data_IF_219683965768
#
_entry.id   IF_219683965768
#
_cell.length_a   1.000
_cell.length_b   1.000
_cell.length_c   1.000
_cell.angle_alpha   90.00
_cell.angle_beta   90.00
_cell.angle_gamma   90.00
#
_symmetry.space_group_name_H-M   'P 1'
#
loop_
_entity.id
_entity.type
_entity.pdbx_description
1 polymer ?
#
# COMPACT_ATOMS: atom_id res chain seq x y z
N UNK A 1 -10.78 -2.09 13.22
CA UNK A 1 -11.07 -1.60 11.86
C UNK A 1 -12.00 -0.34 12.46
N UNK A 2 -11.80 0.44 11.18
CA UNK A 2 -12.35 1.97 11.52
C UNK A 2 -14.09 1.69 11.56
N UNK A 3 -14.65 2.97 12.40
CA UNK A 3 -16.06 2.90 12.69
C UNK A 3 -16.69 4.48 12.58
N UNK A 4 -17.86 4.82 12.95
CA UNK A 4 -18.45 5.90 12.90
C UNK A 4 -19.32 5.59 14.38
N UNK A 5 -18.56 6.75 15.28
CA UNK A 5 -18.56 7.37 15.97
C UNK A 5 -19.58 8.30 16.55
N UNK A 6 -20.14 8.59 17.97
CA UNK A 6 -20.70 9.93 18.11
C UNK A 6 -19.70 10.71 19.39
N UNK A 7 -18.87 11.86 18.43
CA UNK A 7 -18.30 12.46 18.79
C UNK A 7 -19.02 13.11 20.07
N UNK A 8 -18.17 13.86 21.44
CA UNK A 8 -18.45 14.64 22.05
C UNK A 8 -18.46 16.64 21.37
N UNK A 9 -19.41 17.07 21.71
CA UNK A 9 -18.76 18.56 21.23
C UNK A 9 -17.74 19.15 22.18
N UNK A 10 -17.31 19.29 22.93
CA UNK A 10 -15.78 19.19 23.24
C UNK A 10 -14.58 18.33 22.64
N UNK A 11 -14.62 17.38 22.13
CA UNK A 11 -14.03 16.93 20.88
C UNK A 11 -13.76 17.33 19.89
N UNK A 12 -14.99 17.76 19.16
CA UNK A 12 -14.98 18.33 17.87
C UNK A 12 -14.75 19.59 18.25
N UNK A 13 -14.81 20.66 19.29
CA UNK A 13 -14.13 21.72 19.62
C UNK A 13 -12.73 21.99 19.37
N UNK A 14 -12.09 20.99 19.87
CA UNK A 14 -10.44 20.60 20.00
C UNK A 14 -9.72 19.92 19.02
N UNK A 15 -10.42 19.23 18.54
CA UNK A 15 -9.94 18.69 16.93
C UNK A 15 -9.96 19.85 16.28
N UNK A 16 -11.26 20.29 16.17
CA UNK A 16 -11.28 21.93 14.77
C UNK A 16 -10.44 23.14 15.02
N UNK A 17 -10.28 23.46 16.59
CA UNK A 17 -9.46 24.07 17.12
C UNK A 17 -7.99 24.04 16.65
N UNK A 18 -7.92 23.14 16.93
CA UNK A 18 -6.34 22.53 17.06
C UNK A 18 -5.98 22.37 15.35
N UNK A 19 -6.74 22.14 14.23
CA UNK A 19 -6.82 21.97 12.80
C UNK A 19 -6.61 23.59 12.40
N UNK A 20 -7.72 24.57 12.70
CA UNK A 20 -8.05 25.55 12.52
C UNK A 20 -5.73 26.51 13.18
N UNK A 21 -5.40 26.18 13.85
CA UNK A 21 -4.51 26.64 14.51
C UNK A 21 -3.39 26.24 13.66
N UNK A 22 -2.89 24.63 13.47
CA UNK A 22 -2.38 24.36 12.31
C UNK A 22 -2.17 25.25 10.71
N UNK A 23 -3.58 24.58 10.57
CA UNK A 23 -3.80 25.43 8.93
C UNK A 23 -3.62 27.46 8.62
N UNK A 24 -3.77 28.11 9.81
CA UNK A 24 -3.43 29.21 10.16
C UNK A 24 -1.97 29.71 9.83
N UNK A 25 -1.22 28.51 10.63
CA UNK A 25 0.18 28.72 10.40
C UNK A 25 1.26 28.30 9.17
N UNK A 26 0.46 27.00 8.40
CA UNK A 26 0.76 27.08 7.55
C UNK A 26 0.67 27.63 6.02
N UNK A 27 -0.59 28.72 6.49
CA UNK A 27 -1.29 29.57 5.43
C UNK A 27 -0.26 30.53 5.58
N UNK A 28 -0.26 31.54 7.07
CA UNK A 28 1.20 32.49 7.13
C UNK A 28 2.54 32.26 6.25
N UNK A 29 3.07 30.87 6.95
CA UNK A 29 4.21 30.65 5.99
C UNK A 29 4.20 30.82 4.13
N UNK A 30 3.32 29.67 4.30
CA UNK A 30 3.06 30.10 2.88
C UNK A 30 2.99 31.28 1.80
N UNK A 31 2.08 32.32 2.38
CA UNK A 31 1.83 33.89 1.95
C UNK A 31 3.20 34.32 2.11
N UNK A 32 4.02 34.08 3.03
CA UNK A 32 5.39 34.44 2.86
C UNK A 32 6.40 34.12 1.56
N UNK A 33 6.36 33.16 1.75
CA UNK A 33 6.99 32.19 0.93
C UNK A 33 6.59 32.85 -0.78
N UNK A 34 4.65 32.82 -1.28
CA UNK A 34 4.52 34.00 -2.48
C UNK A 34 5.21 34.65 -2.51
N UNK A 35 4.87 36.01 -1.48
CA UNK A 35 5.60 37.31 -1.44
C UNK A 35 6.83 37.42 -1.80
N UNK A 36 8.14 36.49 -1.12
CA UNK A 36 9.39 36.17 -1.64
C UNK A 36 9.26 36.08 -2.96
N UNK A 37 8.95 35.22 -3.29
CA UNK A 37 8.86 34.75 -4.98
C UNK A 37 8.62 35.40 -5.52
N UNK A 38 7.29 36.02 -5.34
CA UNK A 38 7.04 37.38 -6.16
C UNK A 38 8.11 38.35 -6.74
N UNK A 39 8.60 38.93 -5.27
CA UNK A 39 9.74 39.76 -5.14
C UNK A 39 11.21 39.20 -5.75
N UNK A 40 11.35 38.23 -6.23
CA UNK A 40 12.42 37.26 -6.82
C UNK A 40 12.06 37.56 -8.64
N UNK A 41 10.78 37.48 -8.58
CA UNK A 41 10.61 37.18 -10.19
C UNK A 41 10.53 39.10 -10.95
N UNK A 42 9.96 39.59 -9.87
CA UNK A 42 10.09 40.93 -10.66
C UNK A 42 10.72 41.90 -10.30
N UNK A 43 11.74 42.00 -9.18
CA UNK A 43 12.67 42.72 -9.21
C UNK A 43 14.02 42.24 -8.66
N UNK A 44 14.03 41.00 -8.22
CA UNK A 44 15.09 40.42 -7.19
C UNK A 44 16.08 39.74 -8.36
N UNK A 45 15.85 38.96 -9.56
CA UNK A 45 16.30 38.61 -10.28
C UNK A 45 16.82 39.38 -11.28
N UNK A 46 16.53 40.29 -11.53
CA UNK A 46 16.85 41.26 -12.30
C UNK A 46 17.98 42.60 -11.67
N UNK A 47 17.78 42.85 -10.60
CA UNK A 47 19.13 43.31 -9.51
C UNK A 47 20.31 42.53 -9.53
N UNK A 48 20.07 41.37 -9.23
CA UNK A 48 21.22 40.17 -9.30
C UNK A 48 21.85 40.31 -10.34
N UNK A 49 21.53 40.00 -11.73
CA UNK A 49 21.69 40.01 -12.77
C UNK A 49 22.59 41.30 -13.28
N UNK A 50 22.04 42.22 -12.78
CA UNK A 50 22.92 43.80 -13.25
C UNK A 50 23.55 43.44 -12.56
N UNK A 51 23.95 43.25 -10.84
CA UNK A 51 24.88 43.09 -10.29
C UNK A 51 26.22 42.15 -10.94
N UNK A 52 25.96 41.61 -11.83
CA UNK A 52 26.70 40.41 -11.96
C UNK A 52 27.01 39.25 -11.19
N UNK A 53 25.83 39.15 -10.54
CA UNK A 53 26.09 37.84 -9.36
C UNK A 53 25.44 36.68 -9.80
N UNK A 54 24.49 36.75 -11.07
CA UNK A 54 24.56 35.85 -11.63
C UNK A 54 24.49 35.79 -13.45
N UNK A 55 24.87 34.57 -14.10
CA UNK A 55 24.66 34.98 -15.39
C UNK A 55 23.36 34.64 -16.19
N UNK A 56 23.36 35.30 -17.47
CA UNK A 56 22.26 34.80 -18.45
C UNK A 56 21.36 33.88 -18.23
N UNK A 57 22.52 32.57 -18.22
CA UNK A 57 21.63 31.35 -18.26
C UNK A 57 21.12 30.66 -16.62
N UNK A 58 21.77 31.37 -15.74
CA UNK A 58 20.84 31.06 -14.44
C UNK A 58 20.42 31.85 -14.30
N UNK A 59 20.02 32.94 -14.54
CA UNK A 59 18.83 33.64 -14.74
C UNK A 59 16.87 33.04 -15.09
N UNK A 60 17.45 32.66 -16.23
CA UNK A 60 16.57 31.48 -16.76
C UNK A 60 16.67 30.61 -16.15
N UNK A 61 16.96 29.75 -15.63
CA UNK A 61 16.76 28.52 -15.03
C UNK A 61 15.81 29.30 -13.48
N UNK A 62 16.51 30.25 -12.70
CA UNK A 62 15.92 30.92 -11.50
C UNK A 62 14.74 31.50 -11.80
N UNK A 63 14.18 31.93 -12.82
CA UNK A 63 13.17 32.64 -13.63
C UNK A 63 11.82 31.58 -13.19
N UNK A 64 12.25 30.25 -14.33
CA UNK A 64 11.40 29.35 -14.43
C UNK A 64 11.02 28.22 -13.38
N UNK A 65 11.94 28.11 -12.87
CA UNK A 65 11.75 27.73 -11.21
C UNK A 65 10.97 28.54 -10.31
N UNK A 66 10.98 29.90 -10.13
CA UNK A 66 10.37 30.61 -9.50
C UNK A 66 9.05 30.52 -9.34
N UNK A 67 8.65 30.67 -10.59
CA UNK A 67 7.33 30.70 -11.32
C UNK A 67 6.37 29.43 -11.40
N UNK A 68 7.60 28.11 -11.45
CA UNK A 68 6.60 27.25 -11.06
C UNK A 68 6.41 26.30 -9.59
N UNK A 69 7.30 27.86 -8.70
CA UNK A 69 7.04 26.99 -7.44
C UNK A 69 5.78 28.10 -6.77
N UNK A 70 5.89 29.35 -7.77
CA UNK A 70 4.74 30.42 -6.91
C UNK A 70 3.35 30.16 -7.63
N UNK A 71 3.23 29.16 -8.66
CA UNK A 71 2.16 28.25 -9.07
C UNK A 71 1.48 27.16 -8.05
N UNK A 72 2.62 27.03 -7.62
CA UNK A 72 2.61 25.12 -6.47
C UNK A 72 2.08 25.96 -5.30
N UNK A 73 2.36 27.11 -4.64
CA UNK A 73 2.25 27.83 -3.41
C UNK A 73 0.95 27.99 -3.86
N UNK A 74 0.07 28.61 -4.91
CA UNK A 74 -1.12 29.04 -4.93
C UNK A 74 -2.15 27.87 -5.01
N UNK A 75 -1.79 27.04 -5.57
CA UNK A 75 -2.46 25.58 -5.41
C UNK A 75 -2.31 25.31 -3.65
N UNK A 76 -1.26 25.25 -3.27
CA UNK A 76 -1.30 24.71 -1.60
C UNK A 76 -2.35 26.08 -0.79
N UNK A 77 -2.13 27.04 -1.58
CA UNK A 77 -3.00 28.07 -0.95
C UNK A 77 -4.36 27.77 -0.54
N UNK A 78 -4.93 27.52 -2.06
CA UNK A 78 -6.52 27.29 -2.44
C UNK A 78 -6.84 26.23 -1.32
N UNK A 79 -5.63 24.98 -1.26
CA UNK A 79 -6.19 23.50 -0.69
C UNK A 79 -6.31 24.15 1.07
N UNK A 80 -5.40 25.20 1.41
CA UNK A 80 -5.57 25.30 3.22
C UNK A 80 -6.76 26.16 2.95
N UNK A 81 -7.33 27.07 2.04
CA UNK A 81 -8.32 28.09 2.47
C UNK A 81 -9.47 26.89 2.10
N UNK A 82 -9.78 25.86 1.58
CA UNK A 82 -10.64 24.78 1.37
C UNK A 82 -11.07 24.07 2.63
N UNK A 83 -9.98 23.83 3.43
CA UNK A 83 -9.49 22.83 4.87
C UNK A 83 -10.02 23.90 5.92
N UNK A 84 -9.73 25.48 5.72
CA UNK A 84 -10.21 26.31 6.82
C UNK A 84 -11.42 26.17 6.70
N UNK A 85 -12.26 26.66 5.08
CA UNK A 85 -13.79 26.53 5.15
C UNK A 85 -14.33 24.92 5.46
N UNK A 86 -14.08 23.88 5.47
CA UNK A 86 -14.53 22.84 6.23
C UNK A 86 -14.79 22.64 8.00
N UNK A 87 -13.39 23.04 8.19
CA UNK A 87 -13.43 23.28 10.06
C UNK A 87 -14.52 24.33 10.11
N UNK A 88 -14.87 25.51 9.39
CA UNK A 88 -15.12 26.51 10.35
C UNK A 88 -16.92 25.92 10.10
N UNK A 89 -17.21 25.27 8.86
CA UNK A 89 -18.54 24.78 8.63
C UNK A 89 -18.66 23.61 9.86
N UNK A 90 -17.86 23.01 10.64
CA UNK A 90 -17.57 21.93 11.79
C UNK A 90 -17.77 22.61 13.15
N UNK A 91 -17.43 23.98 12.94
CA UNK A 91 -18.05 24.74 14.17
C UNK A 91 -19.55 25.08 14.26
N UNK A 92 -20.65 24.44 13.20
CA UNK A 92 -21.49 25.01 13.33
C UNK A 92 -22.13 23.66 14.16
N UNK A 93 -23.41 24.27 15.37
CA UNK A 93 -23.75 23.49 16.44
C UNK A 93 -24.41 22.21 15.21
N UNK A 94 -24.14 21.32 15.91
CA UNK A 94 -24.77 20.06 15.04
C UNK A 94 -25.23 19.15 15.80
N UNK A 95 -26.38 18.60 15.75
CA UNK A 95 -26.75 17.64 16.50
C UNK A 95 -26.48 16.11 16.37
N UNK A 96 -26.07 15.32 17.32
CA UNK A 96 -25.20 14.35 17.37
C UNK A 96 -23.72 14.21 16.61
N UNK A 97 -23.21 15.42 16.68
CA UNK A 97 -21.38 14.93 15.88
C UNK A 97 -21.05 13.79 15.23
N UNK A 98 -20.73 13.49 14.11
CA UNK A 98 -20.46 11.86 13.91
C UNK A 98 -18.94 12.12 13.92
N UNK A 99 -17.63 11.52 14.12
CA UNK A 99 -16.83 11.47 13.63
C UNK A 99 -16.01 9.85 12.97
N UNK A 100 -14.39 10.13 12.15
CA UNK A 100 -14.77 8.98 11.62
C UNK A 100 -13.78 8.76 12.03
N UNK A 101 -13.59 7.32 13.02
CA UNK A 101 -12.17 6.89 14.33
C UNK A 101 -11.47 5.46 13.57
N UNK A 102 -10.24 6.12 13.83
CA UNK A 102 -9.33 4.79 13.87
C UNK A 102 -8.99 4.42 15.11
N UNK A 103 -9.37 3.22 15.19
CA UNK A 103 -8.72 2.89 16.51
C UNK A 103 -6.88 2.39 16.59
N UNK A 104 -6.72 2.89 17.99
CA UNK A 104 -4.99 2.23 18.20
C UNK A 104 -4.60 1.01 17.92
N UNK A 105 -5.82 0.34 17.93
CA UNK A 105 -5.44 -1.48 17.47
C UNK A 105 -5.37 -1.63 15.95
N UNK A 106 -5.48 -0.59 15.32
CA UNK A 106 -5.55 -0.89 13.89
C UNK A 106 -4.03 -1.20 13.36
N UNK A 107 -4.26 -2.47 12.55
CA UNK A 107 -3.00 -3.11 12.14
C UNK A 107 -2.28 -2.36 10.52
N UNK A 108 -1.38 -2.48 10.26
CA UNK A 108 -0.98 -2.08 9.28
C UNK A 108 -0.78 -2.47 7.74
N UNK A 109 -1.79 -3.76 7.93
CA UNK A 109 -2.53 -3.93 6.74
C UNK A 109 -3.99 -3.76 7.08
N UNK A 110 -4.54 -3.35 7.56
CA UNK A 110 -5.91 -2.72 7.43
C UNK A 110 -5.47 -1.15 6.90
N UNK A 111 -4.43 -0.40 7.45
CA UNK A 111 -3.69 1.00 6.82
C UNK A 111 -3.33 0.77 5.47
N UNK A 112 -3.33 -0.40 5.25
CA UNK A 112 -3.10 -0.58 3.61
C UNK A 112 -4.11 -0.46 2.99
N UNK A 113 -5.16 -1.36 3.42
CA UNK A 113 -6.48 -1.68 2.62
C UNK A 113 -7.29 0.13 2.91
N UNK A 114 -7.41 0.57 3.96
CA UNK A 114 -7.83 1.89 4.32
C UNK A 114 -7.15 3.01 3.13
N UNK A 115 -6.27 3.02 2.66
CA UNK A 115 -5.61 3.94 2.05
C UNK A 115 -5.79 3.86 0.40
N UNK A 116 -5.47 2.45 0.35
CA UNK A 116 -5.76 1.92 -1.21
C UNK A 116 -6.92 2.48 -1.36
N UNK A 117 -8.05 1.88 -0.60
CA UNK A 117 -9.68 1.83 -1.10
C UNK A 117 -9.62 4.01 -0.99
N UNK A 118 -8.94 4.60 -0.14
CA UNK A 118 -9.34 6.07 0.09
C UNK A 118 -8.42 6.60 -1.34
N UNK A 119 -7.60 6.13 -1.81
CA UNK A 119 -7.28 6.69 -2.94
C UNK A 119 -7.26 6.59 -4.12
N UNK A 120 -8.54 5.32 -4.35
CA UNK A 120 -9.07 4.88 -5.33
C UNK A 120 -10.46 5.13 -5.50
N UNK A 121 -11.28 5.85 -4.23
CA UNK A 121 -12.27 6.87 -4.28
C UNK A 121 -12.09 7.75 -4.31
N UNK A 122 -10.89 8.62 -4.25
CA UNK A 122 -10.30 9.89 -4.72
C UNK A 122 -10.00 9.92 -5.95
N UNK A 123 -9.83 9.17 -6.57
CA UNK A 123 -9.23 9.33 -8.02
C UNK A 123 -10.85 9.46 -8.90
N UNK A 124 -11.78 8.64 -8.88
CA UNK A 124 -12.71 8.41 -8.89
C UNK A 124 -14.19 9.42 -8.82
N UNK A 125 -14.06 10.09 -7.77
CA UNK A 125 -15.07 10.97 -7.35
C UNK A 125 -14.64 12.64 -7.99
N UNK A 126 -15.95 12.77 -8.39
CA UNK A 126 -15.92 14.53 -8.92
C UNK A 126 -15.59 15.53 -8.22
N UNK A 127 -16.23 15.30 -7.09
CA UNK A 127 -16.99 15.54 -6.20
C UNK A 127 -16.01 16.83 -5.31
N UNK A 128 -15.56 17.52 -4.98
CA UNK A 128 -14.74 18.55 -4.43
C UNK A 128 -14.59 18.48 -3.24
N UNK A 129 -15.70 18.57 -2.51
CA UNK A 129 -16.03 18.08 -1.15
C UNK A 129 -15.57 16.97 -1.26
N UNK A 130 -16.52 15.38 -1.34
CA UNK A 130 -15.46 14.37 -1.21
C UNK A 130 -14.03 14.19 -0.91
N UNK A 131 -13.69 14.34 -2.21
CA UNK A 131 -11.90 14.58 -2.32
C UNK A 131 -11.29 15.61 -1.27
N UNK A 132 -12.03 16.51 -0.99
CA UNK A 132 -10.97 17.61 0.58
C UNK A 132 -11.24 16.08 1.92
N UNK A 133 -12.61 15.43 2.21
CA UNK A 133 -12.80 14.45 3.23
C UNK A 133 -11.77 13.37 2.79
N UNK A 134 -11.72 13.16 1.66
CA UNK A 134 -10.62 11.86 1.73
C UNK A 134 -9.32 12.17 1.26
N UNK A 135 -8.60 13.25 1.70
CA UNK A 135 -7.57 13.80 1.43
C UNK A 135 -7.28 13.84 2.73
N UNK A 136 -8.11 14.48 3.89
CA UNK A 136 -8.17 14.55 5.44
C UNK A 136 -8.01 12.99 6.06
N UNK A 137 -8.87 11.93 5.69
CA UNK A 137 -8.90 11.09 5.71
C UNK A 137 -7.25 10.00 5.33
N UNK A 138 -6.79 10.44 4.46
CA UNK A 138 -5.69 9.32 3.53
C UNK A 138 -4.22 9.55 4.28
N UNK A 139 -4.51 11.44 4.38
CA UNK A 139 -3.47 12.17 5.26
C UNK A 139 -3.17 11.26 6.80
N UNK A 140 -4.44 11.00 7.68
CA UNK A 140 -4.60 10.80 8.73
C UNK A 140 -3.98 9.50 8.95
N UNK A 141 -4.55 8.34 8.01
CA UNK A 141 -3.97 7.26 7.60
C UNK A 141 -2.89 6.75 7.59
N UNK A 142 -2.18 7.87 6.46
CA UNK A 142 -1.15 7.77 6.34
C UNK A 142 0.12 7.81 7.53
N UNK A 143 -0.26 8.95 8.31
CA UNK A 143 0.21 9.23 9.33
C UNK A 143 0.46 8.42 10.27
N UNK A 144 -0.67 7.47 10.69
CA UNK A 144 -0.69 6.63 11.58
C UNK A 144 0.22 5.42 11.29
N UNK A 145 -0.28 5.16 9.53
CA UNK A 145 0.82 3.76 9.36
C UNK A 145 2.41 4.31 9.31
N UNK A 146 3.24 5.12 9.12
CA UNK A 146 4.28 5.50 9.52
C UNK A 146 4.62 5.46 10.34
N UNK A 147 3.84 5.90 11.66
CA UNK A 147 4.30 5.76 13.05
C UNK A 147 4.36 4.05 13.33
N UNK A 148 3.35 3.47 13.18
CA UNK A 148 3.65 2.10 13.12
C UNK A 148 4.70 1.76 12.05
N UNK A 149 5.20 1.73 10.93
CA UNK A 149 6.59 1.20 10.09
C UNK A 149 7.57 2.02 10.97
N UNK A 150 7.65 3.48 11.57
CA UNK A 150 8.88 3.34 12.27
C UNK A 150 8.72 2.62 13.81
N UNK A 151 8.04 1.48 14.10
CA UNK A 151 7.62 0.72 15.51
C UNK A 151 7.21 1.51 16.78
N UNK A 152 6.59 2.90 16.58
CA UNK A 152 5.77 3.58 17.21
C UNK A 152 3.91 3.28 17.82
N UNK A 153 3.94 3.90 18.21
CA UNK A 153 2.37 3.36 18.93
C UNK A 153 1.71 4.77 18.16
N UNK A 154 0.22 4.81 18.14
CA UNK A 154 -0.64 5.47 17.75
C UNK A 154 -2.03 5.73 18.69
N UNK A 155 -2.00 6.68 18.98
CA UNK A 155 -3.34 7.31 19.90
C UNK A 155 -4.72 6.87 18.62
N UNK A 156 -5.47 6.65 19.47
CA UNK A 156 -6.98 6.61 18.61
C UNK A 156 -7.23 8.12 17.76
N UNK A 157 -7.27 7.89 16.81
CA UNK A 157 -7.60 9.21 15.83
C UNK A 157 -9.33 9.31 15.79
N UNK A 158 -9.80 10.79 15.73
CA UNK A 158 -11.48 10.75 15.68
C UNK A 158 -11.26 11.90 14.54
N UNK A 159 -12.13 12.26 13.20
CA UNK A 159 -12.17 12.66 12.56
C UNK A 159 -13.61 13.32 12.30
N UNK A 160 -13.70 14.68 12.93
CA UNK A 160 -15.03 15.03 12.78
C UNK A 160 -15.57 15.09 11.00
N UNK A 161 -16.79 14.82 11.41
CA UNK A 161 -17.72 15.04 9.97
C UNK A 161 -18.50 15.64 9.65
N UNK A 162 -18.50 16.53 8.82
CA UNK A 162 -20.38 17.00 8.34
C UNK A 162 -21.13 16.17 8.31
N UNK A 163 -22.49 16.22 8.38
CA UNK A 163 -23.73 16.08 7.61
C UNK A 163 -23.69 15.41 6.60
N UNK A 164 -23.02 16.03 5.34
CA UNK A 164 -23.38 15.91 4.36
C UNK A 164 -21.93 15.08 4.01
N UNK A 165 -20.72 14.51 4.73
CA UNK A 165 -19.82 13.42 4.89
C UNK A 165 -20.41 12.03 4.84
N UNK A 166 -21.37 11.88 6.34
CA UNK A 166 -21.59 10.72 7.18
C UNK A 166 -21.89 9.47 5.98
N UNK A 167 -23.11 10.11 4.63
CA UNK A 167 -23.73 9.33 4.18
C UNK A 167 -22.33 8.06 3.03
N UNK A 168 -21.04 9.57 2.60
CA UNK A 168 -20.18 9.08 1.82
C UNK A 168 -19.54 8.38 3.05
N UNK A 169 -18.87 8.77 4.25
CA UNK A 169 -17.94 7.55 5.03
C UNK A 169 -18.93 6.45 5.41
N UNK A 170 -20.41 6.52 5.67
CA UNK A 170 -21.21 5.42 5.62
C UNK A 170 -20.56 4.05 4.51
N UNK A 171 -21.00 4.47 3.52
CA UNK A 171 -20.51 3.74 1.95
C UNK A 171 -19.15 3.02 2.24
N UNK A 172 -18.47 4.14 2.68
CA UNK A 172 -16.90 3.91 2.45
C UNK A 172 -16.37 2.58 3.90
N UNK A 173 -17.34 2.41 4.51
CA UNK A 173 -17.10 1.45 5.86
C UNK A 173 -17.89 0.35 5.45
N UNK A 174 -18.61 0.46 4.49
CA UNK A 174 -19.39 -0.82 4.09
C UNK A 174 -18.90 -1.53 3.06
N UNK A 175 -17.95 -0.42 2.14
CA UNK A 175 -16.97 -1.62 1.24
C UNK A 175 -16.10 -2.27 1.83
N UNK A 176 -15.45 -1.12 2.96
CA UNK A 176 -13.99 -2.23 3.69
C UNK A 176 -14.72 -3.49 4.26
N UNK A 177 -15.55 -3.19 4.56
CA UNK A 177 -16.64 -4.59 5.51
C UNK A 177 -16.66 -5.96 4.35
N UNK A 178 -16.45 -5.54 2.83
CA UNK A 178 -16.69 -6.18 1.60
C UNK A 178 -15.90 -7.26 1.52
N UNK A 179 -15.53 -8.51 2.03
CA UNK A 179 -14.77 -9.67 1.44
C UNK A 179 -14.50 -9.73 0.04
N UNK A 180 -15.23 -9.45 -0.54
CA UNK A 180 -14.09 -9.41 -1.95
C UNK A 180 -13.69 -8.06 -2.32
N UNK A 181 -13.86 -6.82 -2.23
CA UNK A 181 -13.33 -6.12 -1.98
C UNK A 181 -11.25 -6.39 -1.30
N UNK A 182 -11.99 -6.90 0.01
CA UNK A 182 -10.68 -6.90 0.62
C UNK A 182 -9.88 -8.50 -0.28
N UNK A 183 -10.57 -9.75 -0.61
CA UNK A 183 -9.57 -10.42 -1.02
C UNK A 183 -8.96 -10.29 -2.04
N UNK A 184 -9.72 -9.00 -3.44
CA UNK A 184 -9.21 -8.81 -4.73
C UNK A 184 -8.21 -7.69 -4.35
N UNK A 185 -7.58 -6.89 -2.84
CA UNK A 185 -6.41 -6.05 -2.00
C UNK A 185 -5.90 -6.88 -2.03
N UNK A 186 -6.14 -8.49 -1.52
CA UNK A 186 -4.88 -9.13 -0.83
C UNK A 186 -4.13 -9.62 -2.04
N UNK A 187 -4.88 -10.06 -3.41
CA UNK A 187 -4.52 -10.79 -4.61
C UNK A 187 -3.46 -9.63 -4.94
N UNK A 188 -3.41 -8.67 -5.30
CA UNK A 188 -2.91 -7.30 -5.46
C UNK A 188 -1.81 -7.23 -4.81
N UNK A 189 -1.66 -7.09 -3.20
CA UNK A 189 -0.56 -7.09 -2.69
C UNK A 189 0.04 -8.18 -2.91
N UNK A 190 -0.05 -9.15 -3.26
CA UNK A 190 0.71 -10.25 -3.83
C UNK A 190 1.34 -10.14 -4.73
N UNK A 191 0.33 -9.73 -5.82
CA UNK A 191 1.11 -9.41 -7.05
C UNK A 191 2.27 -8.72 -7.08
N UNK A 192 1.95 -7.82 -6.36
CA UNK A 192 3.17 -6.51 -6.30
C UNK A 192 4.14 -6.96 -5.10
N UNK A 193 4.38 -7.88 -4.50
CA UNK A 193 5.59 -8.88 -3.88
C UNK A 193 6.37 -9.69 -4.82
N UNK A 194 4.96 -10.28 -5.34
CA UNK A 194 5.83 -11.12 -6.63
C UNK A 194 6.78 -10.41 -7.64
N UNK A 195 5.85 -9.25 -8.07
CA UNK A 195 6.96 -8.51 -9.44
C UNK A 195 8.25 -7.80 -8.62
N UNK A 196 7.89 -7.81 -7.17
CA UNK A 196 9.64 -6.92 -6.83
C UNK A 196 10.37 -7.94 -6.09
N UNK A 197 9.92 -9.19 -6.18
CA UNK A 197 10.51 -10.60 -6.05
C UNK A 197 11.30 -11.02 -6.98
N UNK A 198 10.66 -10.99 -8.38
CA UNK A 198 11.11 -11.50 -9.48
C UNK A 198 12.22 -10.24 -9.93
N UNK A 199 11.76 -8.83 -9.71
CA UNK A 199 13.13 -8.29 -10.44
C UNK A 199 14.22 -7.97 -9.47
N UNK A 200 14.39 -8.44 -8.54
CA UNK A 200 15.85 -9.36 -7.71
C UNK A 200 16.69 -10.63 -7.92
N UNK A 201 15.86 -11.68 -8.34
CA UNK A 201 16.05 -13.00 -8.52
C UNK A 201 17.32 -13.18 -9.49
N UNK A 202 18.58 -13.73 -9.08
CA UNK A 202 19.38 -13.50 -9.97
C UNK A 202 19.27 -15.04 -10.77
N UNK A 203 18.48 -15.76 -10.63
CA UNK A 203 18.29 -17.07 -11.27
C UNK A 203 17.29 -16.88 -12.82
N UNK A 204 17.00 -15.59 -12.18
CA UNK A 204 16.37 -15.00 -13.78
C UNK A 204 16.59 -14.42 -15.13
N UNK A 205 16.20 -14.99 -16.30
CA UNK A 205 17.16 -13.59 -17.40
C UNK A 205 16.59 -12.74 -17.40
N UNK A 206 16.66 -11.50 -18.11
CA UNK A 206 16.65 -10.22 -18.58
C UNK A 206 15.07 -10.42 -19.43
N UNK A 207 14.48 -11.89 -20.14
CA UNK A 207 13.71 -11.73 -20.52
C UNK A 207 12.47 -12.41 -20.32
N UNK A 208 12.55 -13.35 -19.20
CA UNK A 208 11.79 -13.53 -17.77
C UNK A 208 10.99 -12.59 -16.85
N UNK A 209 12.51 -12.03 -16.38
CA UNK A 209 11.63 -10.88 -15.89
C UNK A 209 10.94 -9.88 -16.63
N UNK A 210 11.06 -9.35 -17.88
CA UNK A 210 10.28 -9.00 -18.64
C UNK A 210 9.04 -9.18 -18.95
N UNK A 211 8.92 -10.33 -18.99
CA UNK A 211 7.18 -11.58 -19.19
C UNK A 211 7.07 -11.51 -17.48
N UNK A 212 7.04 -11.67 -16.32
CA UNK A 212 6.71 -11.26 -15.17
C UNK A 212 6.21 -10.46 -15.00
N UNK A 213 7.12 -9.16 -15.26
CA UNK A 213 6.66 -8.40 -14.71
C UNK A 213 5.24 -7.68 -15.93
N UNK A 214 5.19 -8.33 -17.05
CA UNK A 214 4.10 -7.76 -17.73
C UNK A 214 2.98 -8.35 -17.42
N UNK A 215 3.23 -9.93 -17.21
CA UNK A 215 1.98 -10.49 -16.68
C UNK A 215 1.45 -9.91 -15.18
N UNK A 216 2.05 -9.87 -14.38
CA UNK A 216 2.26 -8.78 -12.74
C UNK A 216 1.54 -7.73 -13.09
N UNK A 217 1.93 -6.72 -14.16
CA UNK A 217 1.11 -5.67 -14.44
C UNK A 217 -0.44 -5.87 -15.40
N UNK A 218 -0.22 -6.56 -16.07
CA UNK A 218 -1.81 -6.98 -17.18
C UNK A 218 -2.84 -7.50 -15.75
N UNK A 219 -2.25 -8.59 -14.55
CA UNK A 219 -3.17 -9.09 -13.65
C UNK A 219 -3.61 -7.74 -12.48
N UNK A 220 -2.73 -7.04 -12.79
CA UNK A 220 -3.02 -6.01 -11.37
C UNK A 220 -3.56 -5.32 -12.12
N UNK A 221 -3.68 -4.71 -13.26
CA UNK A 221 -4.82 -4.24 -13.79
C UNK A 221 -6.56 -4.83 -13.77
N UNK A 222 -6.44 -5.90 -14.30
CA UNK A 222 -7.57 -6.27 -14.23
C UNK A 222 -8.87 -6.66 -12.61
N UNK A 223 -7.38 -7.06 -11.67
CA UNK A 223 -8.18 -6.78 -10.51
C UNK A 223 -8.40 -5.37 -9.75
N UNK A 224 -7.60 -4.32 -10.46
CA UNK A 224 -7.94 -3.10 -10.17
C UNK A 224 -9.00 -2.50 -10.56
N UNK A 225 -9.58 -3.24 -11.76
CA UNK A 225 -10.91 -3.15 -12.37
C UNK A 225 -11.79 -3.96 -11.75
N UNK A 226 -11.63 -4.55 -11.10
CA UNK A 226 -12.69 -5.55 -10.30
C UNK A 226 -13.06 -4.82 -8.91
N UNK A 227 -11.86 -4.11 -8.76
CA UNK A 227 -11.77 -3.83 -7.06
C UNK A 227 -12.98 -2.21 -7.88
N UNK A 228 -12.31 -1.43 -8.74
CA UNK A 228 -13.26 -0.47 -9.00
C UNK A 228 -14.87 -0.58 -9.69
N UNK A 229 -15.30 -1.98 -10.19
CA UNK A 229 -16.70 -2.29 -10.23
C UNK A 229 -17.38 -2.26 -8.80
N UNK A 230 -16.42 -3.26 -8.54
CA UNK A 230 -17.04 -3.43 -6.65
C UNK A 230 -17.35 -2.55 -5.81
N UNK A 231 -16.48 -0.99 -5.79
CA UNK A 231 -16.39 0.19 -5.11
C UNK A 231 -17.84 0.38 -5.94
N UNK A 232 -18.00 0.57 -7.44
CA UNK A 232 -19.05 1.39 -7.76
C UNK A 232 -20.31 1.20 -8.06
N UNK A 233 -20.47 0.03 -8.47
CA UNK A 233 -21.82 -0.67 -8.61
C UNK A 233 -22.42 -2.05 -7.39
N UNK A 234 -21.27 -2.03 -6.79
CA UNK A 234 -21.42 -3.17 -5.56
C UNK A 234 -21.70 -4.71 -6.45
N UNK A 235 -21.79 -4.82 -7.56
CA UNK A 235 -21.84 -6.65 -8.13
C UNK A 235 -20.65 -7.01 -7.89
N UNK A 236 -20.93 -8.48 -7.43
CA UNK A 236 -19.85 -9.61 -6.99
C UNK A 236 -18.95 -9.24 -8.60
N UNK A 237 -17.69 -9.18 -8.58
CA UNK A 237 -17.03 -9.43 -9.78
C UNK A 237 -16.19 -10.33 -9.66
N UNK A 238 -16.01 -11.65 -8.74
CA UNK A 238 -14.81 -12.79 -8.65
C UNK A 238 -15.02 -13.49 -10.10
N UNK A 239 -16.33 -13.65 -10.69
CA UNK A 239 -16.21 -14.63 -12.07
C UNK A 239 -15.68 -13.93 -13.39
N UNK A 240 -15.84 -12.60 -13.18
CA UNK A 240 -15.69 -11.81 -14.56
C UNK A 240 -14.35 -11.66 -15.21
N UNK A 241 -13.21 -11.07 -14.39
CA UNK A 241 -11.62 -11.30 -14.37
C UNK A 241 -11.15 -12.51 -14.31
N UNK A 242 -11.39 -13.47 -13.56
CA UNK A 242 -10.52 -14.68 -13.73
C UNK A 242 -10.24 -15.12 -14.67
N UNK A 243 -11.82 -15.21 -15.60
CA UNK A 243 -10.96 -15.62 -17.19
C UNK A 243 -10.15 -14.76 -17.63
N UNK A 244 -10.00 -13.75 -17.70
CA UNK A 244 -9.27 -12.67 -18.27
C UNK A 244 -7.62 -13.41 -17.44
N UNK A 245 -7.43 -13.03 -16.18
CA UNK A 245 -5.90 -13.69 -15.56
C UNK A 245 -5.77 -15.10 -16.19
N UNK A 246 -6.81 -15.91 -16.32
CA UNK A 246 -6.04 -17.16 -17.40
C UNK A 246 -5.61 -16.85 -18.65
N UNK A 247 -6.36 -15.96 -19.78
CA UNK A 247 -5.91 -14.82 -20.58
C UNK A 247 -4.58 -14.38 -20.54
N UNK A 248 -4.51 -13.86 -19.86
CA UNK A 248 -2.96 -13.16 -19.37
C UNK A 248 -1.93 -14.06 -19.56
N UNK A 249 -2.13 -15.07 -18.53
CA UNK A 249 -1.37 -16.55 -18.10
C UNK A 249 -0.93 -17.03 -19.15
N UNK A 250 -2.15 -17.33 -19.91
CA UNK A 250 -1.93 -18.42 -21.20
C UNK A 250 -0.83 -17.10 -22.26
N UNK A 251 -1.15 -16.06 -22.66
CA UNK A 251 -0.25 -15.16 -23.53
C UNK A 251 1.30 -14.55 -23.08
N UNK A 252 1.34 -15.14 -21.80
CA UNK A 252 2.86 -14.86 -21.28
C UNK A 252 3.06 -16.35 -21.38
N UNK A 253 2.60 -17.45 -20.75
CA UNK A 253 2.96 -18.71 -21.19
C UNK A 253 3.99 -18.94 -22.89
N UNK A 254 2.86 -18.84 -23.49
CA UNK A 254 2.96 -18.31 -25.64
C UNK A 254 4.06 -17.47 -25.68
N UNK A 255 4.30 -16.07 -24.97
CA UNK A 255 5.95 -15.58 -25.29
C UNK A 255 6.90 -16.54 -24.50
N UNK A 256 6.67 -17.11 -23.70
CA UNK A 256 7.75 -17.68 -22.81
C UNK A 256 7.97 -18.90 -23.90
N UNK A 257 7.44 -19.47 -24.51
CA UNK A 257 7.85 -20.61 -25.65
C UNK A 257 9.20 -20.14 -26.57
N UNK A 258 9.40 -19.03 -26.59
CA UNK A 258 10.56 -17.90 -27.61
C UNK A 258 12.10 -18.62 -26.71
N UNK A 259 11.92 -18.19 -25.06
CA UNK A 259 13.16 -18.51 -24.27
C UNK A 259 13.05 -20.02 -23.65
N UNK A 260 14.47 -19.93 -22.86
CA UNK A 260 14.79 -21.04 -22.08
C UNK A 260 14.22 -20.66 -20.43
N UNK A 261 12.85 -21.25 -20.11
CA UNK A 261 12.41 -21.25 -19.13
C UNK A 261 13.39 -21.94 -18.11
N UNK A 262 13.49 -20.98 -16.38
CA UNK A 262 13.93 -21.61 -15.81
C UNK A 262 13.25 -21.67 -14.50
N UNK A 263 13.45 -22.47 -13.48
CA UNK A 263 12.78 -22.98 -12.21
C UNK A 263 12.37 -21.91 -11.38
N UNK A 264 13.04 -20.83 -11.32
CA UNK A 264 12.82 -19.81 -11.09
C UNK A 264 11.12 -19.12 -11.77
N UNK A 265 11.47 -18.85 -12.65
CA UNK A 265 10.39 -18.53 -13.71
C UNK A 265 9.25 -19.30 -13.29
N UNK A 266 9.07 -20.84 -13.30
CA UNK A 266 7.50 -21.73 -13.25
C UNK A 266 7.66 -21.41 -11.73
N UNK A 267 8.13 -21.28 -10.78
CA UNK A 267 8.06 -20.89 -9.37
C UNK A 267 7.14 -19.81 -9.21
N UNK A 268 7.47 -18.99 -10.00
CA UNK A 268 6.98 -17.57 -9.83
C UNK A 268 5.25 -17.61 -10.58
N UNK A 269 5.13 -18.26 -12.04
CA UNK A 269 3.99 -18.37 -12.48
C UNK A 269 3.24 -19.55 -11.43
N UNK A 270 3.65 -20.41 -10.66
CA UNK A 270 2.63 -21.33 -9.84
C UNK A 270 2.19 -20.35 -8.45
N UNK A 271 3.12 -19.21 -8.30
CA UNK A 271 2.94 -18.57 -6.99
C UNK A 271 1.74 -17.76 -7.69
N UNK A 272 1.47 -17.19 -8.94
CA UNK A 272 0.18 -16.55 -9.69
C UNK A 272 -0.89 -17.42 -9.24
N UNK A 273 -0.68 -18.30 -9.95
CA UNK A 273 -1.76 -19.36 -10.19
C UNK A 273 -2.56 -19.72 -8.70
N UNK A 274 -1.53 -19.52 -8.03
CA UNK A 274 -2.07 -20.46 -6.41
C UNK A 274 -2.65 -18.76 -5.95
N UNK A 275 -2.23 -17.49 -6.52
CA UNK A 275 -2.96 -16.08 -5.40
C UNK A 275 -4.35 -15.99 -6.05
N UNK A 276 -4.46 -16.91 -7.26
CA UNK A 276 -6.09 -16.90 -7.69
C UNK A 276 -6.63 -18.22 -7.75
N UNK A 277 -6.28 -18.77 -6.95
CA UNK A 277 -6.38 -20.13 -6.82
C UNK A 277 -6.95 -21.30 -7.81
N UNK A 278 -5.81 -20.84 -8.70
CA UNK A 278 -5.74 -21.88 -10.19
C UNK A 278 -5.04 -23.07 -9.97
N UNK A 279 -5.33 -23.98 -10.81
CA UNK A 279 -3.98 -25.21 -10.72
C UNK A 279 -2.82 -24.93 -11.02
N UNK A 280 -1.75 -25.10 -10.44
CA UNK A 280 -0.60 -25.06 -10.40
C UNK A 280 0.01 -25.38 -12.27
N UNK A 281 0.04 -24.44 -13.29
CA UNK A 281 0.81 -25.02 -14.55
C UNK A 281 2.13 -25.80 -14.62
N UNK A 282 2.73 -25.41 -13.78
CA UNK A 282 4.31 -26.11 -14.14
C UNK A 282 4.08 -27.21 -13.15
N UNK A 283 4.24 -28.05 -13.21
CA UNK A 283 4.73 -29.95 -12.53
C UNK A 283 6.21 -29.27 -12.02
N UNK A 284 6.46 -28.94 -10.90
CA UNK A 284 8.11 -28.28 -10.36
C UNK A 284 8.37 -29.58 -9.82
N UNK A 285 8.64 -30.70 -10.18
CA UNK A 285 9.45 -31.42 -9.52
C UNK A 285 10.64 -30.88 -8.81
N UNK A 286 10.43 -31.37 -7.70
CA UNK A 286 11.27 -31.06 -6.41
C UNK A 286 12.60 -31.65 -7.26
N UNK A 287 13.51 -31.17 -8.10
CA UNK A 287 14.76 -31.59 -8.46
C UNK A 287 16.04 -32.03 -7.20
N UNK A 288 17.14 -32.30 -7.10
CA UNK A 288 17.79 -33.97 -6.61
C UNK A 288 17.93 -33.31 -5.53
N UNK A 289 17.45 -32.11 -4.76
CA UNK A 289 17.65 -32.14 -3.15
C UNK A 289 16.50 -32.71 -2.51
N UNK A 290 15.16 -33.77 -2.51
CA UNK A 290 14.36 -34.21 -2.33
C UNK A 290 14.56 -35.87 -2.63
N UNK A 291 15.36 -36.39 -3.63
CA UNK A 291 16.52 -37.30 -3.14
C UNK A 291 17.43 -37.68 -2.31
N UNK A 292 18.26 -36.11 -2.38
CA UNK A 292 19.41 -36.36 -1.33
C UNK A 292 18.51 -36.57 0.41
N UNK A 293 17.60 -35.77 0.00
CA UNK A 293 16.96 -35.59 1.54
C UNK A 293 16.54 -37.03 1.93
N UNK A 294 15.78 -37.92 0.85
CA UNK A 294 15.47 -39.30 1.28
C UNK A 294 16.59 -40.17 1.27
N UNK A 295 17.41 -39.67 0.68
CA UNK A 295 18.71 -40.49 0.72
C UNK A 295 19.56 -40.20 2.20
N UNK A 296 19.75 -39.06 2.59
CA UNK A 296 20.04 -38.72 4.04
C UNK A 296 19.21 -39.37 4.71
N UNK A 297 17.93 -39.16 4.75
CA UNK A 297 16.47 -39.93 5.84
C UNK A 297 17.02 -41.17 5.51
N UNK A 298 16.94 -41.91 4.40
CA UNK A 298 17.57 -43.35 4.50
C UNK A 298 18.37 -43.63 5.26
N UNK A 299 19.67 -43.35 4.99
CA UNK A 299 20.99 -43.14 5.52
C UNK A 299 20.88 -42.73 7.44
N UNK A 300 19.71 -42.00 7.49
CA UNK A 300 19.63 -41.59 9.18
C UNK A 300 18.89 -43.03 9.67
N UNK A 301 18.05 -42.90 8.96
CA UNK A 301 17.28 -44.40 9.30
C UNK A 301 18.26 -45.41 9.50
N UNK A 302 19.21 -46.08 8.60
CA UNK A 302 20.07 -46.74 8.90
C UNK A 302 21.14 -47.04 10.00
N UNK A 303 21.41 -45.64 10.00
CA UNK A 303 22.45 -45.30 11.51
C UNK A 303 21.38 -45.40 12.87
N UNK A 304 20.71 -45.13 12.76
CA UNK A 304 19.59 -45.33 13.96
C UNK A 304 19.71 -46.81 14.25
N UNK A 305 19.31 -47.98 13.39
CA UNK A 305 18.93 -49.10 12.79
C UNK A 305 20.93 -49.59 13.84
N UNK A 306 21.28 -49.21 13.05
CA UNK A 306 22.81 -49.85 13.86
C UNK A 306 23.15 -49.29 15.06
N UNK A 307 22.75 -47.95 15.50
CA UNK A 307 22.81 -47.84 16.94
C UNK A 307 21.76 -48.59 17.66
N UNK A 308 20.75 -49.29 17.66
CA UNK A 308 20.05 -49.68 18.71
C UNK A 308 20.51 -50.91 18.71
N UNK A 309 20.66 -51.89 17.36
CA UNK A 309 21.74 -53.21 17.63
C UNK A 309 23.29 -53.31 18.88
N UNK A 310 24.14 -51.63 18.84
CA UNK A 310 25.30 -51.34 19.48
C UNK A 310 24.34 -51.36 20.94
N UNK A 311 23.40 -50.75 21.49
CA UNK A 311 22.53 -50.76 22.76
C UNK A 311 21.51 -51.68 23.18
N UNK A 312 21.41 -52.54 22.49
CA UNK A 312 20.62 -54.26 23.40
C UNK A 312 21.80 -55.52 23.96
N UNK A 313 23.25 -54.97 23.06
CA UNK A 313 24.82 -55.62 23.67
C UNK A 313 25.43 -55.24 24.41
N UNK A 314 25.20 -53.93 24.72
CA UNK A 314 25.99 -53.56 25.71
C UNK A 314 25.12 -53.86 27.29
N UNK A 315 23.78 -53.72 26.74
CA UNK A 315 22.98 -53.98 28.04
C UNK A 315 22.97 -55.05 29.17
N UNK A 316 22.95 -56.43 27.93
CA UNK A 316 23.71 -57.55 28.71
C UNK A 316 24.59 -57.90 29.07
N UNK A 317 25.82 -56.71 28.47
CA UNK A 317 26.94 -57.01 29.28
C UNK A 317 27.13 -56.29 30.66
N UNK A 318 26.61 -55.38 30.88
CA UNK A 318 26.72 -55.03 32.56
C UNK A 318 25.55 -55.51 33.12
N UNK A 319 24.79 -56.56 33.12
CA UNK A 319 23.88 -56.76 34.02
C UNK A 319 24.43 -58.35 34.82
N UNK A 320 25.53 -58.85 34.15
CA UNK A 320 26.65 -60.08 34.60
C UNK A 320 28.11 -59.79 35.34
N UNK A 321 27.92 -58.24 36.25
CA UNK A 321 29.30 -57.89 36.60
C UNK A 321 28.94 -57.02 38.05
N UNK A 322 27.97 -57.42 38.82
CA UNK A 322 27.96 -57.42 40.00
C UNK A 322 27.00 -58.46 41.11
N UNK A 323 28.04 -59.00 41.17
CA UNK A 323 27.41 -60.48 42.40
C UNK A 323 28.73 -61.44 42.64
N UNK A 324 29.23 -60.28 43.40
CA UNK A 324 30.45 -61.03 44.81
C UNK A 324 30.81 -59.91 45.57
#
# INVERSE_FOLDING_TARGET
MSSLETLSAEEVSKAVQAAIKGLNQIKEVNDVVIVNTLYEIDEGLDVTLEEGRITRKQYNEMLEQNKAELAFRYEGKKDIEQQLKRMEALKAPQDEPKGFIIPETTTREEFKKLIALMETKKSLTESSEEKLLLSVLLQTAAACKNSLDEKKTFEKKSIPLLKSEEQYVTSLLSQMENSEIHDNYQKKGKLEKITKECMVDPTLSSDERRILQSLCDNISREVQGAINALITSGEAGDDKYLDKVEEHLRHSLEESEEIAITFGFKGFINEICTTFKLDPIFTISNSPIIEKMKDIKSNLFSIKEEATEFTEDDEKASLLGKGT
#
